data_IF_411857297205
#
_entry.id   IF_411857297205
#
_cell.length_a   1.000
_cell.length_b   1.000
_cell.length_c   1.000
_cell.angle_alpha   90.00
_cell.angle_beta   90.00
_cell.angle_gamma   90.00
#
_symmetry.space_group_name_H-M   'P 1'
#
loop_
_entity.id
_entity.type
_entity.pdbx_description
1 polymer ?
#
# COMPACT_ATOMS: atom_id res chain seq x y z
N UNK A 1 -0.82 26.14 -53.51
CA UNK A 1 -2.04 26.05 -52.45
C UNK A 1 -1.64 26.39 -51.19
N UNK A 2 -2.59 26.94 -50.56
CA UNK A 2 -2.25 27.74 -49.05
C UNK A 2 -2.29 26.51 -47.91
N UNK A 3 -1.73 25.66 -47.02
CA UNK A 3 -2.10 25.51 -45.72
C UNK A 3 -2.50 26.18 -44.77
N UNK A 4 -4.11 25.98 -44.42
CA UNK A 4 -4.48 26.41 -43.35
C UNK A 4 -4.00 25.48 -41.96
N UNK A 5 -3.79 26.12 -41.15
CA UNK A 5 -3.19 25.59 -39.48
C UNK A 5 -4.53 25.47 -38.65
N UNK A 6 -4.59 24.30 -38.38
CA UNK A 6 -6.02 24.26 -37.48
C UNK A 6 -5.67 24.96 -36.01
N UNK A 7 -6.95 25.27 -35.06
CA UNK A 7 -7.11 26.14 -34.22
C UNK A 7 -7.13 25.32 -32.95
N UNK A 8 -6.02 25.40 -31.91
CA UNK A 8 -5.20 25.29 -30.61
C UNK A 8 -6.41 25.43 -29.82
N UNK A 9 -7.24 24.59 -29.27
CA UNK A 9 -7.99 24.29 -28.19
C UNK A 9 -7.80 25.02 -26.84
N UNK A 10 -8.07 25.62 -26.18
CA UNK A 10 -7.54 25.93 -24.95
C UNK A 10 -8.13 24.92 -23.52
N UNK A 11 -7.33 24.28 -22.92
CA UNK A 11 -7.55 23.73 -21.83
C UNK A 11 -8.49 24.19 -20.61
N UNK A 12 -9.31 23.88 -20.06
CA UNK A 12 -9.70 24.41 -18.88
C UNK A 12 -8.99 25.04 -17.76
N UNK A 13 -8.98 26.21 -17.35
CA UNK A 13 -7.39 26.15 -16.08
C UNK A 13 -8.02 26.07 -14.70
N UNK A 14 -7.47 25.16 -14.15
CA UNK A 14 -7.22 24.75 -12.74
C UNK A 14 -7.63 25.73 -11.90
N UNK A 15 -8.12 26.11 -10.63
CA UNK A 15 -8.49 27.30 -9.86
C UNK A 15 -6.63 27.16 -9.01
N UNK A 16 -6.31 27.80 -8.82
CA UNK A 16 -4.88 28.13 -8.02
C UNK A 16 -4.81 27.42 -6.24
N UNK A 17 -6.05 27.28 -5.84
CA UNK A 17 -6.42 27.24 -4.30
C UNK A 17 -5.79 25.80 -4.54
N UNK A 18 -5.44 24.89 -4.39
CA UNK A 18 -5.01 23.72 -4.22
C UNK A 18 -3.27 23.54 -3.80
N UNK A 19 -2.67 24.84 -4.60
CA UNK A 19 -1.17 24.92 -3.80
C UNK A 19 -0.81 25.65 -2.45
N UNK A 20 -1.90 26.35 -1.65
CA UNK A 20 -1.35 27.05 -0.43
C UNK A 20 -2.55 25.68 0.67
N UNK A 21 -3.12 24.74 0.42
CA UNK A 21 -3.68 24.35 1.55
C UNK A 21 -2.64 23.21 2.24
N UNK A 22 -1.37 22.72 1.86
CA UNK A 22 -0.71 22.36 2.44
C UNK A 22 0.66 23.13 3.00
N UNK A 23 0.72 24.43 2.65
CA UNK A 23 1.64 25.26 3.34
C UNK A 23 0.65 26.13 4.36
N UNK A 24 -0.51 26.07 4.15
CA UNK A 24 -1.12 26.30 5.64
C UNK A 24 -1.44 25.65 6.29
N UNK A 25 -1.45 24.03 6.27
CA UNK A 25 -1.41 22.93 7.32
C UNK A 25 -0.09 23.08 8.24
N UNK A 26 1.13 23.01 7.44
CA UNK A 26 2.25 23.11 7.64
C UNK A 26 2.75 24.56 8.71
N UNK A 27 2.29 25.94 7.85
CA UNK A 27 2.45 27.05 8.75
C UNK A 27 1.44 26.73 10.43
N UNK A 28 0.19 26.16 10.10
CA UNK A 28 -0.68 26.36 11.61
C UNK A 28 0.05 24.70 12.60
N UNK A 29 0.83 24.13 11.78
CA UNK A 29 1.84 23.14 12.61
C UNK A 29 2.77 23.70 13.61
N UNK A 30 3.31 24.71 12.30
CA UNK A 30 4.39 25.12 12.97
C UNK A 30 4.55 25.95 14.15
N UNK A 31 3.24 27.17 13.63
CA UNK A 31 2.87 27.95 14.84
C UNK A 31 2.43 27.04 16.29
N UNK A 32 1.71 26.19 16.06
CA UNK A 32 1.22 25.13 17.45
C UNK A 32 2.56 24.72 18.12
N UNK A 33 3.55 24.34 17.11
CA UNK A 33 4.63 23.63 17.95
C UNK A 33 5.48 24.86 18.45
N UNK A 34 5.64 25.91 17.85
CA UNK A 34 6.12 26.99 17.95
C UNK A 34 6.21 27.75 19.68
N UNK A 35 4.14 28.10 19.27
CA UNK A 35 3.78 28.26 20.87
C UNK A 35 3.67 27.09 22.07
N UNK A 36 3.96 25.88 21.93
CA UNK A 36 3.93 24.96 22.73
C UNK A 36 5.07 25.28 23.66
N UNK A 37 6.62 25.91 22.67
CA UNK A 37 8.27 25.85 23.40
C UNK A 37 8.00 27.50 23.98
N UNK A 38 7.42 28.49 23.77
CA UNK A 38 7.24 29.76 24.38
C UNK A 38 6.25 29.56 26.15
N UNK A 39 5.18 28.95 25.56
CA UNK A 39 4.15 28.90 27.13
C UNK A 39 4.96 28.24 28.43
N UNK A 40 5.76 27.48 28.23
CA UNK A 40 6.31 26.89 29.36
C UNK A 40 7.33 27.68 30.19
N UNK A 41 8.33 28.71 29.50
CA UNK A 41 8.90 29.91 29.99
C UNK A 41 8.65 31.02 30.78
N UNK A 42 7.62 31.54 30.63
CA UNK A 42 6.66 32.33 31.63
C UNK A 42 6.47 31.91 33.09
N UNK A 43 6.55 30.73 33.47
CA UNK A 43 5.72 30.27 34.52
C UNK A 43 7.00 30.07 35.57
N UNK A 44 7.83 30.47 35.49
CA UNK A 44 8.81 30.28 37.03
C UNK A 44 10.10 31.33 37.09
N UNK A 45 8.97 32.38 37.74
CA UNK A 45 10.03 33.31 38.59
C UNK A 45 8.89 34.25 39.24
N UNK A 46 8.28 33.65 40.89
CA UNK A 46 7.74 34.44 41.84
C UNK A 46 7.45 33.79 42.87
N UNK A 47 7.71 32.68 43.70
CA UNK A 47 7.52 32.31 44.93
C UNK A 47 8.42 31.71 45.98
N UNK A 48 9.30 32.72 46.31
CA UNK A 48 9.48 32.58 47.29
C UNK A 48 10.43 31.95 48.61
N UNK A 49 11.46 31.86 48.96
CA UNK A 49 12.18 31.37 49.99
C UNK A 49 11.28 31.38 50.90
N UNK A 50 11.04 30.63 52.23
CA UNK A 50 10.47 30.67 53.92
C UNK A 50 10.31 29.64 54.18
N UNK A 51 11.67 29.30 54.68
CA UNK A 51 11.77 28.48 55.85
C UNK A 51 11.34 26.69 55.98
N UNK A 52 12.14 26.19 56.14
CA UNK A 52 12.54 25.21 57.27
C UNK A 52 12.05 23.90 57.88
N UNK A 53 12.64 22.65 57.47
CA UNK A 53 13.29 22.10 58.56
C UNK A 53 12.30 20.69 59.36
N UNK A 54 12.30 19.21 58.56
CA UNK A 54 12.07 18.33 59.60
C UNK A 54 10.53 18.11 59.88
N UNK A 55 9.70 16.86 60.17
CA UNK A 55 10.49 15.23 60.47
C UNK A 55 10.06 14.43 59.75
N UNK A 56 10.36 12.46 59.96
CA UNK A 56 10.08 11.69 59.44
C UNK A 56 9.05 10.64 59.64
N UNK A 57 8.78 9.98 58.79
CA UNK A 57 8.05 8.55 58.86
C UNK A 57 6.69 8.29 59.54
N UNK A 58 6.01 7.31 58.79
CA UNK A 58 5.24 6.24 59.02
C UNK A 58 4.13 5.75 59.39
N UNK A 59 3.69 5.13 58.05
CA UNK A 59 3.04 3.95 57.83
C UNK A 59 1.50 3.99 58.20
N UNK A 60 0.64 3.00 57.41
CA UNK A 60 -0.57 2.45 57.48
C UNK A 60 -1.60 2.63 57.04
N UNK A 61 -2.35 2.33 56.37
CA UNK A 61 -3.96 1.78 56.38
C UNK A 61 -5.14 2.24 56.70
N UNK A 62 -5.81 2.39 55.62
CA UNK A 62 -7.39 1.21 55.88
C UNK A 62 -8.26 1.88 55.62
N UNK A 63 -9.41 1.25 54.62
CA UNK A 63 -10.55 1.31 54.84
C UNK A 63 -11.55 2.02 53.69
N UNK A 64 -11.98 1.19 52.45
CA UNK A 64 -13.29 0.62 52.54
C UNK A 64 -14.65 1.63 52.31
N UNK A 65 -15.66 1.24 51.33
CA UNK A 65 -15.66 0.16 50.98
C UNK A 65 -16.95 0.68 49.11
N UNK A 66 -16.93 0.29 48.71
CA UNK A 66 -18.15 -0.29 47.76
C UNK A 66 -19.42 0.95 47.38
N UNK A 67 -20.14 0.28 46.70
CA UNK A 67 -20.18 -0.73 45.72
C UNK A 67 -21.10 -0.06 44.20
N UNK A 68 -21.00 -0.81 43.36
CA UNK A 68 -22.45 -0.77 42.16
C UNK A 68 -23.35 0.45 41.93
N UNK A 69 -23.79 0.56 41.23
CA UNK A 69 -24.45 -0.39 40.17
C UNK A 69 -25.32 0.40 39.40
N UNK A 70 -25.32 0.25 38.12
CA UNK A 70 -26.43 -0.08 37.16
C UNK A 70 -27.52 1.10 37.28
N UNK A 71 -28.51 1.36 36.60
CA UNK A 71 -28.42 1.39 35.03
C UNK A 71 -29.77 2.13 34.47
N UNK A 72 -29.67 2.60 33.29
CA UNK A 72 -30.61 1.54 31.86
C UNK A 72 -31.74 3.01 31.76
N UNK A 73 -32.79 2.39 30.69
CA UNK A 73 -33.68 3.34 30.04
C UNK A 73 -33.65 4.56 29.44
N UNK A 74 -34.03 4.50 28.22
CA UNK A 74 -35.14 4.17 27.53
C UNK A 74 -35.85 5.04 27.76
N UNK A 75 -36.47 6.19 26.93
CA UNK A 75 -36.90 6.33 25.29
C UNK A 75 -37.84 6.36 25.04
N UNK A 76 -37.86 6.88 23.74
CA UNK A 76 -39.95 7.83 23.45
C UNK A 76 -40.18 8.50 23.76
N UNK A 77 -40.30 9.93 22.61
CA UNK A 77 -40.84 9.80 21.59
C UNK A 77 -42.45 10.54 21.76
N UNK A 78 -42.73 11.77 21.09
CA UNK A 78 -43.82 12.26 21.25
C UNK A 78 -43.73 13.79 20.65
N UNK A 79 -44.44 14.09 19.48
CA UNK A 79 -44.77 15.37 19.13
C UNK A 79 -45.55 16.39 19.45
N UNK A 80 -45.77 17.58 19.89
CA UNK A 80 -46.14 18.21 20.10
C UNK A 80 -46.32 19.80 19.70
N UNK A 81 -47.08 20.36 18.99
CA UNK A 81 -47.06 21.68 18.51
C UNK A 81 -47.85 22.83 19.25
N UNK A 82 -47.52 24.11 19.80
CA UNK A 82 -47.80 24.39 20.98
C UNK A 82 -47.28 26.47 20.29
N UNK A 83 -48.26 27.16 19.67
CA UNK A 83 -48.02 28.45 19.54
C UNK A 83 -48.09 29.00 20.63
N UNK A 84 -47.35 30.03 21.35
CA UNK A 84 -47.18 30.25 22.54
C UNK A 84 -46.40 31.55 22.50
N UNK A 85 -46.16 32.73 22.28
CA UNK A 85 -45.59 34.13 22.32
C UNK A 85 -45.26 34.33 23.88
N UNK A 86 -44.17 34.57 24.30
CA UNK A 86 -43.88 35.32 26.01
C UNK A 86 -42.40 35.87 25.11
N UNK A 87 -42.19 37.38 25.18
CA UNK A 87 -41.19 37.89 25.25
C UNK A 87 -40.62 37.50 26.68
N UNK A 88 -39.73 37.41 26.80
CA UNK A 88 -38.84 37.59 27.98
C UNK A 88 -37.03 38.46 27.58
N UNK A 89 -36.85 39.22 28.28
CA UNK A 89 -35.97 40.44 28.62
C UNK A 89 -34.39 39.58 27.98
N UNK A 90 -33.66 40.30 27.63
CA UNK A 90 -32.34 39.95 27.56
C UNK A 90 -31.12 39.78 28.52
N UNK A 91 -31.02 38.34 28.68
CA UNK A 91 -30.32 37.97 29.81
C UNK A 91 -29.28 38.17 29.05
N UNK A 92 -28.22 38.89 29.72
CA UNK A 92 -26.95 39.17 29.38
C UNK A 92 -26.00 37.99 29.55
N UNK A 93 -24.99 37.82 28.57
CA UNK A 93 -24.20 36.48 28.92
C UNK A 93 -23.63 35.79 30.40
N UNK A 94 -24.16 35.29 30.95
CA UNK A 94 -22.91 34.94 31.90
C UNK A 94 -21.95 34.69 31.77
N UNK A 95 -21.14 35.07 32.21
CA UNK A 95 -19.51 35.51 32.13
C UNK A 95 -19.04 33.67 32.73
N UNK A 96 -18.93 32.80 31.77
CA UNK A 96 -18.29 31.38 32.59
C UNK A 96 -17.42 32.14 33.48
N UNK A 97 -17.83 31.30 34.52
CA UNK A 97 -16.63 31.44 35.69
C UNK A 97 -15.64 30.89 35.81
N UNK A 98 -14.41 31.95 36.29
CA UNK A 98 -13.07 31.08 35.41
C UNK A 98 -12.23 30.07 35.59
N UNK A 99 -13.30 29.20 37.15
CA UNK A 99 -13.02 27.83 37.25
C UNK A 99 -13.54 26.75 36.31
N UNK A 100 -14.29 27.01 35.56
CA UNK A 100 -14.82 26.40 33.67
C UNK A 100 -13.88 26.83 33.16
N UNK A 101 -13.65 28.24 32.78
CA UNK A 101 -12.61 28.09 31.64
C UNK A 101 -11.07 27.38 32.02
N UNK A 102 -10.73 27.07 33.28
CA UNK A 102 -9.51 26.79 33.56
C UNK A 102 -9.42 24.96 33.30
N UNK A 103 -10.65 24.75 33.90
CA UNK A 103 -10.63 23.34 33.32
C UNK A 103 -11.20 22.95 32.04
N UNK A 104 -11.80 23.90 31.29
CA UNK A 104 -12.19 23.22 29.62
C UNK A 104 -10.61 23.64 28.91
N UNK A 105 -9.65 24.51 29.47
CA UNK A 105 -8.20 24.72 29.03
C UNK A 105 -7.29 23.28 29.30
N UNK A 106 -7.89 22.73 30.62
CA UNK A 106 -6.84 21.64 31.10
C UNK A 106 -7.42 20.19 30.12
N UNK A 107 -8.85 20.14 29.67
CA UNK A 107 -9.10 19.30 29.23
C UNK A 107 -8.43 19.02 27.46
N UNK A 108 -8.81 20.78 27.05
CA UNK A 108 -8.55 20.41 26.09
C UNK A 108 -6.58 20.36 26.03
N UNK A 109 -5.92 20.58 26.80
CA UNK A 109 -4.66 20.32 26.19
C UNK A 109 -4.06 18.83 27.01
N UNK A 110 -5.11 18.48 27.68
CA UNK A 110 -4.95 16.72 27.61
C UNK A 110 -5.16 16.37 26.24
N UNK A 111 -6.72 16.31 25.92
CA UNK A 111 -6.67 15.85 24.75
C UNK A 111 -5.67 16.34 23.31
N UNK A 112 -5.46 17.20 23.32
CA UNK A 112 -4.02 17.13 22.61
C UNK A 112 -2.61 16.80 22.61
N UNK A 113 -2.39 16.60 24.20
CA UNK A 113 -1.32 15.56 24.79
C UNK A 113 -1.67 13.84 24.24
N UNK A 114 -2.82 13.14 24.08
CA UNK A 114 -3.30 12.69 23.97
C UNK A 114 -3.26 12.21 22.24
N UNK A 115 -3.80 13.17 21.16
CA UNK A 115 -3.30 13.04 20.15
C UNK A 115 -2.34 12.97 19.42
N UNK A 116 -1.40 13.86 20.00
CA UNK A 116 -0.16 14.40 20.00
C UNK A 116 0.66 12.76 20.24
N UNK A 117 0.36 11.74 21.12
CA UNK A 117 0.71 11.11 21.46
C UNK A 117 0.79 9.61 20.73
N UNK A 118 -0.82 9.61 20.19
CA UNK A 118 -1.14 9.02 19.35
C UNK A 118 -0.86 8.76 18.08
N UNK A 119 -0.20 10.16 17.60
CA UNK A 119 0.28 10.67 16.26
C UNK A 119 1.85 10.17 16.23
N UNK A 120 2.41 10.05 16.90
CA UNK A 120 3.76 9.90 16.93
C UNK A 120 4.16 8.58 17.46
N UNK A 121 3.21 7.73 18.08
CA UNK A 121 3.27 6.43 17.93
C UNK A 121 2.83 5.46 16.43
N UNK A 122 1.83 6.43 16.01
CA UNK A 122 1.63 5.85 14.40
C UNK A 122 2.65 6.30 13.44
N UNK A 123 3.33 7.27 13.95
CA UNK A 123 4.27 7.01 12.76
C UNK A 123 5.28 6.38 13.56
N UNK A 124 5.80 6.44 14.05
CA UNK A 124 6.67 5.80 14.32
C UNK A 124 6.76 4.53 14.16
N UNK A 125 5.41 3.39 14.11
CA UNK A 125 5.30 2.16 14.00
C UNK A 125 5.56 2.42 11.98
N UNK A 126 5.18 3.16 11.76
CA UNK A 126 4.95 3.64 10.07
C UNK A 126 6.64 3.68 9.46
N UNK A 127 7.57 4.20 9.97
CA UNK A 127 9.10 4.00 9.89
C UNK A 127 9.80 3.10 10.24
N UNK A 128 9.23 1.66 10.97
CA UNK A 128 9.94 1.16 11.44
C UNK A 128 10.27 -0.40 9.95
N UNK A 129 11.34 -0.93 9.67
CA UNK A 129 11.43 -1.89 8.43
C UNK A 129 10.16 -2.66 8.80
N UNK A 130 9.89 -3.14 7.24
CA UNK A 130 8.69 -4.27 7.44
C UNK A 130 9.10 -5.33 6.49
N UNK A 131 9.22 -6.47 7.00
CA UNK A 131 9.99 -7.01 5.78
C UNK A 131 8.65 -8.78 5.87
N UNK A 132 8.67 -9.30 4.60
CA UNK A 132 8.02 -10.24 4.21
C UNK A 132 7.93 -11.34 2.65
N UNK A 133 7.38 -11.68 2.03
CA UNK A 133 8.35 -12.09 1.21
C UNK A 133 7.30 -12.35 -0.13
N UNK A 134 8.03 -11.92 -1.28
CA UNK A 134 7.60 -11.40 -2.57
C UNK A 134 8.05 -12.65 -3.28
N UNK A 135 6.63 -12.92 -4.70
CA UNK A 135 7.47 -13.46 -5.59
C UNK A 135 6.46 -13.12 -6.49
N UNK A 136 6.68 -14.02 -8.29
CA UNK A 136 6.45 -13.43 -9.65
C UNK A 136 6.14 -15.02 -9.96
N UNK A 137 5.35 -15.29 -10.48
CA UNK A 137 4.85 -17.21 -10.81
C UNK A 137 3.72 -16.97 -12.02
N UNK A 138 4.52 -17.37 -13.12
CA UNK A 138 3.42 -18.22 -14.35
C UNK A 138 2.73 -19.30 -13.60
N UNK A 139 2.03 -19.63 -13.32
CA UNK A 139 1.50 -20.81 -13.22
C UNK A 139 0.60 -21.51 -14.08
N UNK A 140 1.04 -21.43 -15.38
CA UNK A 140 0.79 -22.38 -16.91
C UNK A 140 -0.56 -22.11 -16.94
N UNK A 141 -0.64 -21.50 -18.33
CA UNK A 141 -2.53 -21.99 -17.98
C UNK A 141 -3.32 -23.09 -18.18
N UNK A 142 -4.33 -22.93 -17.64
CA UNK A 142 -4.99 -24.63 -17.85
C UNK A 142 -4.88 -24.97 -19.22
N UNK A 143 -5.55 -24.08 -20.37
CA UNK A 143 -5.44 -24.05 -21.73
C UNK A 143 -4.36 -24.90 -22.15
N UNK A 144 -3.15 -24.65 -22.15
CA UNK A 144 -2.03 -25.11 -21.97
C UNK A 144 -1.92 -26.32 -21.80
N UNK A 145 -2.29 -27.41 -20.74
CA UNK A 145 -2.50 -28.43 -20.28
C UNK A 145 -3.78 -29.18 -20.97
N UNK A 146 -4.99 -28.51 -21.35
CA UNK A 146 -6.38 -29.15 -21.52
C UNK A 146 -5.98 -29.75 -22.93
N UNK A 147 -7.26 -30.09 -23.41
CA UNK A 147 -7.31 -30.69 -24.88
C UNK A 147 -7.37 -29.36 -25.85
N UNK A 148 -5.99 -29.81 -26.85
CA UNK A 148 -5.58 -29.06 -28.19
C UNK A 148 -4.27 -27.87 -27.66
N UNK A 149 -3.86 -28.07 -25.97
CA UNK A 149 -2.75 -27.54 -25.44
C UNK A 149 -1.44 -27.85 -25.48
N UNK A 150 -0.37 -27.06 -26.14
CA UNK A 150 0.69 -27.19 -26.00
C UNK A 150 1.83 -27.78 -25.26
N UNK A 151 1.28 -28.01 -23.81
CA UNK A 151 1.88 -28.94 -22.65
C UNK A 151 0.93 -29.95 -22.52
N UNK A 152 0.80 -31.30 -23.01
CA UNK A 152 -0.19 -32.23 -23.08
C UNK A 152 1.00 -33.20 -22.13
N UNK A 153 2.04 -33.12 -22.05
CA UNK A 153 2.86 -33.96 -20.87
C UNK A 153 2.68 -33.14 -19.63
N UNK A 154 2.10 -31.90 -19.30
CA UNK A 154 1.80 -31.73 -17.84
C UNK A 154 0.33 -32.32 -16.94
N UNK A 155 0.17 -32.49 -15.95
CA UNK A 155 -0.89 -32.71 -15.17
C UNK A 155 -2.20 -31.54 -15.66
N UNK A 156 -3.21 -31.99 -15.43
CA UNK A 156 -4.35 -31.07 -15.70
C UNK A 156 -4.76 -29.99 -14.61
N UNK A 157 -5.01 -28.75 -14.84
CA UNK A 157 -4.51 -27.55 -13.94
C UNK A 157 -5.60 -28.24 -12.80
N UNK A 158 -6.16 -28.72 -12.30
CA UNK A 158 -6.17 -29.25 -10.82
C UNK A 158 -5.23 -29.83 -9.64
N UNK A 159 -4.29 -30.81 -10.17
CA UNK A 159 -3.54 -30.94 -9.62
C UNK A 159 -2.33 -30.20 -9.55
N UNK A 160 -2.38 -29.29 -10.62
CA UNK A 160 -1.09 -28.57 -10.58
C UNK A 160 -1.60 -27.49 -9.77
N UNK A 161 -2.67 -26.91 -9.74
CA UNK A 161 -3.30 -25.78 -8.77
C UNK A 161 -2.69 -25.70 -7.33
N UNK A 162 -3.05 -27.13 -6.65
CA UNK A 162 -2.97 -27.46 -5.56
C UNK A 162 -1.38 -27.86 -5.18
N UNK A 163 -0.26 -28.05 -6.20
CA UNK A 163 1.25 -27.80 -6.30
C UNK A 163 2.01 -26.60 -6.35
N UNK A 164 0.84 -25.74 -6.87
CA UNK A 164 1.44 -24.20 -6.70
C UNK A 164 0.85 -23.56 -5.27
N UNK A 165 -0.30 -23.96 -5.20
CA UNK A 165 -0.80 -23.40 -3.75
C UNK A 165 0.67 -24.02 -2.35
N UNK A 166 0.55 -25.06 -3.00
CA UNK A 166 1.97 -25.96 -1.69
C UNK A 166 3.37 -25.04 -2.00
N UNK A 167 3.51 -24.55 -3.41
CA UNK A 167 4.84 -23.87 -3.49
C UNK A 167 4.84 -22.82 -2.57
N UNK A 168 3.38 -21.59 -2.56
CA UNK A 168 4.01 -20.97 -1.81
C UNK A 168 3.82 -20.31 -0.63
N UNK A 169 3.12 -22.03 -0.08
CA UNK A 169 2.80 -22.21 1.23
C UNK A 169 4.40 -22.65 1.79
N UNK A 170 4.99 -23.61 1.15
CA UNK A 170 6.23 -24.01 1.25
C UNK A 170 7.15 -22.77 1.20
N UNK A 171 7.15 -21.74 0.66
CA UNK A 171 8.18 -21.06 0.98
C UNK A 171 7.52 -19.21 1.35
N UNK A 172 6.51 -20.08 2.45
CA UNK A 172 6.09 -18.81 3.00
C UNK A 172 5.61 -17.69 2.32
N UNK A 173 5.36 -17.48 1.28
CA UNK A 173 5.14 -16.04 0.34
C UNK A 173 4.08 -15.11 0.96
N UNK A 174 4.28 -14.07 1.38
CA UNK A 174 3.20 -13.11 1.83
C UNK A 174 2.50 -12.15 0.34
N UNK A 175 3.15 -11.96 -1.05
CA UNK A 175 2.58 -11.43 -1.78
C UNK A 175 2.75 -11.92 -2.89
N UNK A 176 2.43 -12.47 -3.90
CA UNK A 176 2.76 -13.05 -5.40
C UNK A 176 1.88 -12.14 -6.52
N UNK A 177 2.39 -11.95 -7.72
CA UNK A 177 1.99 -11.75 -9.09
C UNK A 177 1.75 -13.05 -10.00
N UNK A 178 1.00 -13.03 -10.22
CA UNK A 178 0.21 -14.57 -10.94
C UNK A 178 0.76 -14.06 -12.03
N UNK A 179 0.77 -15.16 -13.21
CA UNK A 179 0.89 -14.98 -14.53
C UNK A 179 0.06 -16.48 -15.68
N UNK A 180 -1.00 -16.09 -16.60
CA UNK A 180 -1.48 -17.07 -16.70
C UNK A 180 -2.39 -17.71 -16.17
N UNK A 181 -2.75 -17.14 -14.95
CA UNK A 181 -3.78 -17.80 -13.66
C UNK A 181 -5.15 -17.56 -14.42
N UNK A 182 -5.71 -18.55 -15.00
CA UNK A 182 -6.84 -18.47 -16.51
C UNK A 182 -8.10 -18.75 -15.19
N UNK A 183 -9.34 -18.29 -15.93
CA UNK A 183 -10.56 -18.57 -14.91
C UNK A 183 -10.97 -19.85 -13.74
N UNK A 184 -10.70 -21.06 -14.54
CA UNK A 184 -10.50 -22.03 -13.90
C UNK A 184 -9.64 -21.97 -12.41
N UNK A 185 -8.51 -21.55 -13.34
CA UNK A 185 -7.28 -21.86 -12.04
C UNK A 185 -7.44 -20.36 -10.76
N UNK A 186 -8.29 -19.59 -10.88
CA UNK A 186 -9.00 -18.25 -10.15
C UNK A 186 -9.70 -19.49 -8.92
N UNK A 187 -10.67 -20.15 -9.64
CA UNK A 187 -11.84 -20.52 -8.57
C UNK A 187 -11.04 -21.63 -8.48
N UNK A 188 -10.09 -22.28 -8.99
CA UNK A 188 -9.39 -23.46 -7.86
C UNK A 188 -9.05 -23.05 -7.06
N UNK A 189 -7.94 -21.74 -7.10
CA UNK A 189 -6.75 -21.11 -6.09
C UNK A 189 -7.80 -20.75 -4.88
N UNK A 190 -8.74 -19.55 -5.10
CA UNK A 190 -10.08 -19.11 -4.66
C UNK A 190 -10.93 -20.12 -3.60
N UNK A 191 -11.14 -21.45 -4.08
CA UNK A 191 -11.56 -21.85 -3.17
C UNK A 191 -10.24 -22.98 -2.19
N UNK A 192 -8.88 -23.23 -2.50
CA UNK A 192 -8.19 -23.94 -1.60
C UNK A 192 -7.20 -23.07 -0.64
N UNK A 193 -7.33 -22.02 -1.24
CA UNK A 193 -6.18 -20.98 -0.63
C UNK A 193 -7.22 -19.88 -0.22
N UNK A 194 -7.79 -19.79 1.21
CA UNK A 194 -8.36 -18.78 1.05
C UNK A 194 -7.91 -17.80 2.42
N UNK A 195 -6.48 -17.97 2.74
CA UNK A 195 -5.52 -17.21 3.51
C UNK A 195 -5.61 -16.28 2.24
N UNK A 196 -5.45 -16.23 0.94
CA UNK A 196 -5.30 -14.89 0.30
C UNK A 196 -6.22 -14.31 -0.03
N UNK A 197 -6.04 -13.11 -0.15
CA UNK A 197 -6.43 -12.06 -0.93
C UNK A 197 -6.51 -12.15 -2.55
N UNK A 198 -6.91 -11.04 -3.49
CA UNK A 198 -6.54 -11.51 -4.95
C UNK A 198 -7.33 -10.19 -5.90
N UNK A 199 -6.93 -9.62 -6.47
CA UNK A 199 -6.98 -8.12 -7.30
C UNK A 199 -6.43 -8.17 -8.47
N UNK A 200 -6.78 -8.33 -9.59
CA UNK A 200 -8.28 -7.59 -9.46
C UNK A 200 -9.41 -9.00 -9.26
N UNK A 201 -8.97 -9.75 -9.49
CA UNK A 201 -10.08 -10.88 -9.14
C UNK A 201 -10.78 -11.27 -10.51
N UNK A 202 -11.79 -11.49 -11.01
CA UNK A 202 -12.56 -11.47 -11.87
C UNK A 202 -12.88 -9.98 -12.56
N UNK A 203 -13.02 -9.41 -11.66
CA UNK A 203 -13.81 -7.49 -12.06
C UNK A 203 -13.05 -6.99 -13.48
N UNK A 204 -11.87 -7.37 -13.74
CA UNK A 204 -11.37 -6.67 -15.10
C UNK A 204 -11.71 -7.94 -16.07
N UNK A 205 -12.32 -8.99 -16.23
CA UNK A 205 -13.15 -10.06 -17.27
C UNK A 205 -11.68 -10.88 -17.68
N UNK A 206 -12.41 -11.67 -18.01
CA UNK A 206 -11.29 -13.11 -18.54
C UNK A 206 -9.49 -12.78 -18.68
N UNK A 207 -9.66 -12.11 -19.36
CA UNK A 207 -8.22 -11.77 -19.93
C UNK A 207 -7.48 -11.57 -19.05
N UNK A 208 -7.76 -10.33 -18.21
CA UNK A 208 -7.41 -9.80 -17.11
C UNK A 208 -7.06 -10.49 -15.58
N UNK A 209 -8.14 -11.50 -15.99
CA UNK A 209 -7.84 -12.53 -14.38
C UNK A 209 -6.31 -13.36 -14.33
N UNK A 210 -5.64 -13.51 -15.59
CA UNK A 210 -4.65 -14.06 -16.01
C UNK A 210 -3.56 -13.43 -15.12
N UNK A 211 -3.79 -11.97 -14.80
CA UNK A 211 -2.27 -11.68 -14.28
C UNK A 211 -3.00 -11.23 -12.72
N UNK A 212 -3.56 -12.09 -12.31
CA UNK A 212 -4.06 -11.52 -10.27
C UNK A 212 -2.88 -11.31 -9.49
N UNK A 213 -2.81 -10.72 -8.60
CA UNK A 213 -1.56 -10.07 -7.42
C UNK A 213 -2.58 -10.98 -6.06
N UNK A 214 -1.92 -12.04 -5.58
CA UNK A 214 -2.70 -12.37 -4.26
C UNK A 214 -1.89 -12.10 -3.00
N UNK A 215 -2.42 -11.50 -1.56
CA UNK A 215 -1.62 -11.84 -0.67
C UNK A 215 -2.26 -11.96 0.56
N UNK A 216 -1.43 -12.57 1.43
CA UNK A 216 -2.11 -12.80 3.02
C UNK A 216 -2.59 -12.02 3.12
N UNK A 217 -4.18 -12.75 3.75
CA UNK A 217 -4.82 -11.32 4.52
C UNK A 217 -4.33 -10.88 5.62
N UNK A 218 -3.64 -11.92 6.19
CA UNK A 218 -2.88 -11.63 7.79
C UNK A 218 -1.61 -10.76 7.94
N UNK A 219 -1.65 -10.44 6.69
CA UNK A 219 -0.01 -9.56 6.78
C UNK A 219 -0.33 -8.08 5.82
N UNK A 220 -1.47 -8.23 4.64
CA UNK A 220 -1.48 -6.94 4.16
C UNK A 220 -3.31 -6.58 3.90
N UNK A 221 -3.86 -5.55 4.17
CA UNK A 221 -4.91 -5.18 3.51
C UNK A 221 -5.32 -4.49 2.29
N UNK A 222 -6.13 -4.44 1.60
CA UNK A 222 -5.91 -3.71 -0.09
C UNK A 222 -6.55 -2.26 0.86
N UNK A 223 -5.93 -1.24 -0.09
CA UNK A 223 -6.22 0.09 0.27
C UNK A 223 -7.06 0.72 -0.84
N UNK A 224 -6.12 0.38 -2.39
CA UNK A 224 -6.45 0.90 -3.25
C UNK A 224 -6.24 0.12 -4.91
N UNK A 225 -6.80 -0.24 -5.78
CA UNK A 225 -6.66 -0.87 -6.61
C UNK A 225 -7.30 -0.22 -7.89
N UNK A 226 -5.84 -0.36 -8.97
CA UNK A 226 -5.62 0.33 -10.37
C UNK A 226 -5.58 -0.81 -11.48
N UNK A 227 -5.23 -0.51 -12.54
CA UNK A 227 -4.04 -1.16 -13.63
C UNK A 227 -4.02 -0.32 -14.63
N UNK A 228 -2.75 -0.34 -15.13
CA UNK A 228 -2.38 -0.19 -16.14
C UNK A 228 -2.77 -1.30 -17.49
N UNK A 229 -2.86 -0.61 -18.74
CA UNK A 229 -3.23 -1.23 -19.82
C UNK A 229 -2.11 -1.14 -20.79
N UNK A 230 -1.63 -2.52 -20.89
CA UNK A 230 -0.40 -2.68 -21.98
C UNK A 230 -0.34 -3.05 -23.02
N UNK A 231 0.42 -2.95 -24.26
CA UNK A 231 0.47 -3.64 -25.29
C UNK A 231 0.58 -5.57 -25.26
N UNK A 232 -0.07 -6.71 -25.49
CA UNK A 232 -0.25 -7.93 -25.66
C UNK A 232 0.61 -7.96 -26.97
N UNK A 233 -0.05 -9.76 -27.35
CA UNK A 233 0.39 -9.93 -28.76
C UNK A 233 -0.70 -9.09 -29.88
N UNK A 234 -0.15 -9.23 -30.87
CA UNK A 234 -0.49 -8.31 -32.15
C UNK A 234 -0.69 -6.89 -31.36
N UNK A 235 -0.39 -6.06 -30.37
CA UNK A 235 -0.62 -4.45 -30.11
C UNK A 235 -1.82 -4.80 -29.31
N UNK A 236 -2.87 -5.94 -29.11
CA UNK A 236 -4.20 -5.39 -28.34
C UNK A 236 -3.64 -5.31 -27.11
N UNK A 237 -4.64 -4.33 -26.43
CA UNK A 237 -4.48 -3.99 -25.25
C UNK A 237 -4.85 -4.65 -23.97
N UNK A 238 -4.10 -5.12 -22.67
CA UNK A 238 -4.98 -5.73 -22.10
C UNK A 238 -4.49 -4.85 -20.50
N UNK A 239 -5.49 -4.76 -19.80
CA UNK A 239 -5.39 -4.00 -18.64
C UNK A 239 -5.12 -5.02 -17.26
N UNK A 240 -3.47 -4.86 -16.58
CA UNK A 240 -2.95 -5.33 -16.00
C UNK A 240 -2.64 -4.90 -14.43
N UNK A 241 -3.14 -5.53 -13.30
CA UNK A 241 -3.27 -5.06 -11.74
C UNK A 241 -1.89 -4.24 -11.68
N UNK A 242 -2.74 -3.20 -10.82
CA UNK A 242 -1.69 -2.09 -9.51
C UNK A 242 -1.81 -2.46 -8.18
N UNK A 243 -2.19 -2.60 -7.13
CA UNK A 243 -2.62 -2.48 -5.77
C UNK A 243 -1.72 -1.94 -4.93
N UNK A 244 -2.51 -1.22 -3.74
CA UNK A 244 -2.13 -0.50 -2.92
C UNK A 244 -2.02 -1.24 -1.83
N UNK A 245 -0.89 -1.81 -0.83
CA UNK A 245 -1.54 -3.00 0.31
C UNK A 245 -1.22 -1.91 1.35
N UNK A 246 -2.10 -2.30 2.72
CA UNK A 246 -1.42 -1.62 3.83
C UNK A 246 -1.01 -2.62 4.99
N UNK A 247 0.73 -2.75 4.89
CA UNK A 247 0.67 -3.92 6.32
C UNK A 247 0.17 -3.86 7.64
N UNK A 248 -0.75 -4.62 8.35
CA UNK A 248 -1.39 -4.85 9.26
C UNK A 248 -0.77 -4.57 10.44
N UNK A 249 0.49 -5.37 10.76
CA UNK A 249 1.55 -4.58 11.75
C UNK A 249 2.12 -3.43 11.93
N UNK A 250 2.28 -2.86 10.86
CA UNK A 250 3.47 -1.41 10.49
C UNK A 250 2.55 -0.08 10.19
N UNK A 251 1.13 -0.76 9.30
CA UNK A 251 0.67 0.42 8.73
C UNK A 251 1.19 1.17 7.82
N UNK A 252 2.26 0.35 7.41
CA UNK A 252 3.43 0.54 6.79
C UNK A 252 2.86 0.50 4.51
N UNK A 253 2.82 1.27 3.63
CA UNK A 253 2.02 0.93 2.73
C UNK A 253 2.99 0.68 0.93
N UNK A 254 2.71 -0.19 0.36
CA UNK A 254 3.40 -0.48 -0.67
C UNK A 254 2.56 -0.44 -1.95
N UNK A 255 3.00 -0.29 -3.20
CA UNK A 255 2.23 -0.61 -4.36
C UNK A 255 3.02 -1.70 -4.72
N UNK A 256 1.70 -2.94 -5.58
CA UNK A 256 2.08 -4.00 -6.05
C UNK A 256 1.48 -3.90 -7.28
N UNK A 257 2.79 -4.71 -8.30
CA UNK A 257 2.23 -4.27 -9.89
C UNK A 257 2.38 -5.77 -9.91
N UNK A 258 1.77 -6.25 -11.44
CA UNK A 258 2.52 -7.73 -11.85
C UNK A 258 2.05 -7.55 -13.48
N UNK A 259 2.95 -7.84 -14.31
CA UNK A 259 2.77 -7.88 -15.73
C UNK A 259 2.94 -9.09 -16.43
N UNK A 260 2.61 -9.72 -17.77
CA UNK A 260 2.41 -10.52 -18.57
C UNK A 260 3.33 -9.94 -20.44
N UNK A 261 4.33 -10.07 -20.21
CA UNK A 261 4.38 -9.23 -21.33
C UNK A 261 4.85 -10.36 -22.64
N UNK A 262 4.04 -9.79 -23.82
CA UNK A 262 3.92 -10.77 -24.88
C UNK A 262 4.96 -11.99 -25.69
N UNK A 263 5.19 -12.85 -25.32
CA UNK A 263 6.21 -13.99 -25.74
C UNK A 263 6.29 -14.27 -26.94
N UNK A 264 7.29 -14.08 -27.58
CA UNK A 264 7.70 -15.26 -29.07
C UNK A 264 7.56 -16.74 -29.35
N UNK A 265 6.30 -16.78 -29.62
CA UNK A 265 6.48 -18.16 -30.29
C UNK A 265 5.70 -18.55 -31.94
N UNK A 266 5.45 -19.54 -32.33
CA UNK A 266 5.25 -19.80 -33.50
C UNK A 266 4.07 -19.47 -34.14
N UNK A 267 2.91 -19.03 -33.08
CA UNK A 267 1.79 -18.81 -33.32
C UNK A 267 1.40 -16.91 -32.94
N UNK A 268 2.02 -16.57 -32.19
CA UNK A 268 2.57 -15.14 -32.37
C UNK A 268 2.93 -14.40 -32.40
N UNK A 269 4.57 -14.95 -33.58
CA UNK A 269 5.17 -13.96 -33.98
C UNK A 269 6.20 -13.67 -33.36
N UNK A 270 6.86 -12.47 -33.45
CA UNK A 270 7.81 -11.62 -33.29
C UNK A 270 7.02 -10.53 -32.39
N UNK A 271 7.14 -10.42 -30.76
CA UNK A 271 6.52 -9.40 -30.20
C UNK A 271 8.11 -8.27 -30.01
N UNK A 272 8.90 -8.49 -29.94
CA UNK A 272 10.25 -7.62 -29.30
C UNK A 272 9.21 -5.91 -29.14
N UNK A 273 9.03 -5.59 -30.86
CA UNK A 273 7.79 -4.30 -30.45
C UNK A 273 7.39 -4.10 -29.09
N UNK A 274 6.40 -5.24 -29.76
CA UNK A 274 5.26 -4.96 -28.26
C UNK A 274 5.75 -5.13 -26.96
N UNK A 275 6.62 -5.79 -26.63
CA UNK A 275 7.47 -5.62 -25.46
C UNK A 275 8.48 -4.54 -24.87
N UNK A 276 9.31 -4.20 -26.14
CA UNK A 276 9.85 -2.86 -25.70
C UNK A 276 8.88 -1.38 -25.61
N UNK A 277 7.52 -1.52 -25.87
CA UNK A 277 6.42 -0.85 -25.67
C UNK A 277 5.64 -1.07 -24.03
N UNK A 278 5.59 -2.33 -23.90
CA UNK A 278 4.96 -2.35 -22.39
C UNK A 278 6.07 -1.69 -21.49
N UNK A 279 7.28 -2.19 -21.42
CA UNK A 279 7.83 -2.10 -20.64
C UNK A 279 7.98 -0.67 -20.45
N UNK A 280 7.96 0.21 -21.30
CA UNK A 280 8.09 1.93 -21.54
C UNK A 280 7.02 2.30 -20.75
N UNK A 281 6.02 1.78 -21.02
CA UNK A 281 4.50 1.99 -20.38
C UNK A 281 5.01 2.18 -18.78
N UNK A 282 5.13 0.80 -18.25
CA UNK A 282 5.28 -0.23 -17.06
C UNK A 282 6.45 0.58 -16.22
N UNK A 283 7.39 0.79 -16.66
CA UNK A 283 8.76 1.33 -16.24
C UNK A 283 8.66 3.36 -16.22
N UNK A 284 7.97 3.76 -16.47
CA UNK A 284 7.01 5.07 -16.58
C UNK A 284 5.93 5.39 -15.85
N UNK A 285 4.74 4.45 -15.84
CA UNK A 285 3.88 4.39 -14.94
C UNK A 285 4.20 4.10 -13.52
N UNK A 286 5.17 3.39 -12.96
CA UNK A 286 5.44 2.92 -12.11
C UNK A 286 6.49 3.78 -11.23
N UNK A 287 7.34 4.64 -12.10
CA UNK A 287 7.89 5.54 -11.76
C UNK A 287 7.18 6.95 -11.20
N UNK A 288 6.28 7.17 -11.74
CA UNK A 288 5.37 8.30 -11.84
C UNK A 288 4.43 8.04 -10.84
N UNK A 289 4.56 6.56 -10.46
CA UNK A 289 3.25 6.25 -9.29
C UNK A 289 4.22 6.53 -7.74
N UNK A 290 5.52 6.06 -8.03
CA UNK A 290 6.18 6.36 -6.84
C UNK A 290 6.89 7.88 -6.54
N UNK A 291 6.36 8.16 -7.51
CA UNK A 291 7.26 10.14 -7.13
C UNK A 291 5.86 10.46 -6.69
N UNK A 292 5.07 10.36 -7.18
CA UNK A 292 3.76 11.22 -6.74
C UNK A 292 2.69 11.09 -5.44
N UNK A 293 3.32 9.11 -5.19
CA UNK A 293 2.93 9.16 -4.20
C UNK A 293 3.66 8.68 -2.27
N UNK A 294 4.75 9.14 -2.85
CA UNK A 294 5.98 8.49 -2.23
C UNK A 294 5.89 7.13 -1.32
N UNK A 295 5.23 6.27 -2.11
CA UNK A 295 4.81 5.08 -1.64
C UNK A 295 5.99 3.96 -2.14
N UNK A 296 6.87 2.98 -1.71
CA UNK A 296 7.78 1.86 -2.03
C UNK A 296 6.72 1.15 -3.40
N UNK A 297 7.09 1.21 -4.58
CA UNK A 297 6.63 0.08 -5.59
C UNK A 297 7.96 -1.25 -6.11
N UNK A 298 6.71 -2.29 -5.60
CA UNK A 298 7.38 -3.58 -6.59
C UNK A 298 6.80 -3.82 -7.48
N UNK A 299 7.22 -4.63 -8.58
CA UNK A 299 6.94 -5.04 -9.81
C UNK A 299 6.94 -6.62 -10.16
N UNK A 300 6.46 -7.36 -9.98
CA UNK A 300 6.49 -8.79 -10.42
C UNK A 300 5.92 -8.87 -12.27
N UNK A 301 6.46 -10.21 -12.49
CA UNK A 301 6.03 -10.59 -14.05
C UNK A 301 6.48 -11.38 -14.40
N UNK A 302 6.24 -12.24 -15.44
CA UNK A 302 6.86 -12.93 -16.50
C UNK A 302 6.61 -11.78 -17.20
N UNK A 303 8.07 -11.02 -18.28
CA UNK A 303 8.33 -10.48 -18.64
C UNK A 303 8.90 -10.75 -20.57
N UNK A 304 8.79 -11.76 -20.45
CA UNK A 304 9.11 -12.82 -21.84
C UNK A 304 10.45 -11.95 -22.50
N UNK A 305 11.60 -11.59 -21.35
CA UNK A 305 12.88 -11.02 -21.76
C UNK A 305 13.65 -10.91 -20.35
N UNK A 306 15.25 -10.95 -21.03
CA UNK A 306 15.89 -11.07 -19.75
C UNK A 306 17.15 -10.00 -19.57
N UNK A 307 18.28 -9.70 -20.27
CA UNK A 307 18.30 -8.83 -20.31
C UNK A 307 17.71 -7.24 -20.49
N UNK A 308 17.59 -7.30 -21.52
CA UNK A 308 16.74 -5.81 -21.62
C UNK A 308 15.80 -4.70 -20.96
N UNK A 309 14.62 -5.99 -20.20
CA UNK A 309 13.50 -5.53 -19.38
C UNK A 309 14.65 -5.21 -18.08
N UNK A 310 15.51 -5.81 -17.82
CA UNK A 310 16.62 -5.13 -16.94
C UNK A 310 17.27 -4.08 -17.06
N UNK A 311 17.70 -3.70 -17.92
CA UNK A 311 18.19 -2.64 -18.19
C UNK A 311 17.20 -1.51 -18.17
N UNK A 312 16.14 -1.80 -18.99
CA UNK A 312 15.13 -0.70 -19.00
C UNK A 312 14.57 -0.21 -17.47
N UNK A 313 14.16 -1.49 -16.11
CA UNK A 313 13.72 -1.36 -15.29
C UNK A 313 14.63 -0.29 -14.46
N UNK A 314 15.87 -0.66 -14.72
CA UNK A 314 16.69 0.22 -13.57
C UNK A 314 17.67 0.80 -14.57
N UNK A 315 17.52 1.76 -15.74
CA UNK A 315 18.16 2.39 -15.98
C UNK A 315 18.01 4.06 -15.58
N UNK A 316 16.91 4.36 -14.49
CA UNK A 316 16.57 5.66 -14.40
C UNK A 316 16.70 5.53 -12.63
N UNK A 317 17.95 4.19 -12.23
CA UNK A 317 18.26 4.93 -10.65
C UNK A 317 16.67 4.25 -9.60
N UNK A 318 15.55 4.31 -10.37
CA UNK A 318 14.83 4.16 -9.30
C UNK A 318 14.42 3.10 -8.80
N UNK A 319 14.11 1.92 -9.73
CA UNK A 319 14.32 0.54 -9.66
C UNK A 319 15.86 0.19 -9.30
N UNK A 320 15.45 -1.84 -8.70
CA UNK A 320 16.64 -2.19 -8.24
C UNK A 320 15.73 -3.69 -8.63
N UNK A 321 16.47 -4.77 -9.37
CA UNK A 321 16.15 -6.02 -9.28
C UNK A 321 16.21 -6.54 -8.35
N UNK A 322 15.47 -7.78 -7.93
CA UNK A 322 15.72 -8.62 -6.54
C UNK A 322 17.07 -9.84 -7.05
N UNK A 323 17.06 -10.31 -8.34
CA UNK A 323 18.29 -10.92 -8.47
C UNK A 323 19.82 -10.29 -8.95
N UNK A 324 19.38 -9.07 -8.32
CA UNK A 324 21.04 -8.08 -8.54
C UNK A 324 21.10 -7.87 -9.80
N UNK A 325 22.45 -7.78 -9.98
CA UNK A 325 22.66 -6.68 -10.69
C UNK A 325 23.23 -5.29 -10.91
N UNK A 326 23.42 -4.65 -11.14
CA UNK A 326 23.64 -2.95 -11.67
C UNK A 326 23.37 -2.35 -12.50
N UNK A 327 23.29 -0.96 -12.57
CA UNK A 327 23.55 -0.06 -13.49
C UNK A 327 24.53 0.94 -13.73
N UNK A 328 25.02 1.13 -12.20
CA UNK A 328 26.18 2.14 -12.13
C UNK A 328 27.28 1.42 -13.06
N UNK A 329 27.56 3.03 -13.49
CA UNK A 329 28.76 2.73 -14.86
C UNK A 329 28.62 1.70 -16.09
N UNK A 330 26.87 1.54 -16.57
CA UNK A 330 26.46 0.72 -17.34
C UNK A 330 25.64 -0.41 -17.18
N UNK A 331 24.91 -0.61 -18.00
CA UNK A 331 23.59 -2.04 -17.55
C UNK A 331 24.37 -3.13 -17.73
N UNK A 332 24.35 -3.61 -16.22
CA UNK A 332 24.90 -5.05 -15.77
C UNK A 332 24.17 -6.03 -15.29
N UNK A 333 23.67 -6.70 -16.08
CA UNK A 333 22.27 -8.00 -15.47
C UNK A 333 23.18 -8.54 -14.82
N UNK A 334 22.59 -9.56 -14.03
CA UNK A 334 23.13 -10.88 -13.11
C UNK A 334 22.58 -12.21 -14.33
N UNK A 335 24.18 -12.86 -14.20
CA UNK A 335 23.89 -14.26 -14.46
C UNK A 335 22.84 -14.83 -14.43
N UNK A 336 22.47 -15.91 -14.89
CA UNK A 336 21.38 -16.83 -15.32
C UNK A 336 19.63 -16.09 -14.84
N UNK A 337 19.52 -15.42 -15.90
CA UNK A 337 18.08 -14.35 -15.59
C UNK A 337 17.17 -15.78 -16.21
N UNK A 338 15.96 -15.52 -15.35
CA UNK A 338 15.23 -16.23 -15.53
C UNK A 338 14.26 -14.83 -16.56
N UNK A 339 13.04 -15.32 -17.43
CA UNK A 339 11.94 -14.21 -17.91
C UNK A 339 11.21 -13.37 -16.67
N UNK A 340 10.98 -14.10 -15.83
CA UNK A 340 10.33 -13.89 -14.64
C UNK A 340 11.09 -12.70 -13.67
N UNK A 341 10.58 -11.76 -13.01
CA UNK A 341 11.48 -10.72 -12.48
C UNK A 341 10.49 -10.10 -11.51
N UNK A 342 11.35 -9.75 -10.15
CA UNK A 342 11.17 -8.93 -9.16
C UNK A 342 11.17 -7.98 -9.41
N UNK A 343 11.12 -6.65 -9.44
CA UNK A 343 11.41 -5.38 -9.46
C UNK A 343 11.03 -4.18 -7.92
N UNK A 344 11.73 -3.57 -7.20
CA UNK A 344 11.43 -2.78 -6.07
C UNK A 344 11.90 -1.43 -6.55
N UNK A 345 11.26 -0.14 -6.28
CA UNK A 345 11.60 1.10 -6.04
C UNK A 345 12.94 1.35 -5.03
N UNK A 346 13.43 2.56 -5.17
CA UNK A 346 13.92 3.07 -4.04
C UNK A 346 13.08 3.26 -2.44
N UNK A 347 13.42 3.06 -1.51
CA UNK A 347 12.75 2.72 -0.48
C UNK A 347 12.20 0.92 -0.17
N UNK A 348 12.76 0.17 -1.01
CA UNK A 348 13.03 -1.16 -1.10
C UNK A 348 14.17 -2.01 -1.15
N UNK A 349 14.29 -2.81 -0.39
CA UNK A 349 15.71 -3.53 -0.04
C UNK A 349 15.14 -5.35 -0.67
N UNK A 350 16.17 -6.03 -1.16
CA UNK A 350 15.63 -7.75 -1.34
C UNK A 350 17.02 -8.41 -0.71
N UNK A 351 16.74 -9.61 -0.34
CA UNK A 351 17.62 -10.48 0.22
C UNK A 351 16.69 -11.90 -0.32
N UNK A 352 17.91 -13.14 0.29
CA UNK A 352 17.29 -14.06 0.18
C UNK A 352 16.86 -14.57 -1.50
N UNK A 353 16.57 -14.00 -2.62
CA UNK A 353 16.60 -14.22 -4.04
C UNK A 353 16.67 -15.28 -4.29
N UNK A 354 15.73 -16.53 -4.55
CA UNK A 354 15.90 -17.46 -5.28
C UNK A 354 15.02 -18.01 -6.40
N UNK A 355 15.02 -18.55 -7.14
CA UNK A 355 14.21 -19.04 -8.26
C UNK A 355 14.12 -20.99 -7.76
N UNK A 356 12.63 -21.12 -7.16
CA UNK A 356 12.61 -22.46 -6.70
C UNK A 356 12.07 -23.23 -7.98
N UNK A 357 12.14 -24.10 -8.04
CA UNK A 357 11.84 -25.56 -8.93
C UNK A 357 10.50 -25.62 -8.56
N UNK A 358 10.00 -25.89 -9.56
CA UNK A 358 8.24 -26.01 -9.02
C UNK A 358 7.70 -27.44 -10.15
N UNK A 359 8.58 -28.53 -10.64
CA UNK A 359 8.55 -29.82 -10.47
C UNK A 359 7.73 -29.51 -12.41
N UNK A 360 6.02 -30.41 -11.23
CA UNK A 360 4.88 -30.44 -12.62
C UNK A 360 4.01 -29.52 -12.36
N UNK A 361 4.42 -28.23 -11.58
CA UNK A 361 3.23 -27.42 -11.26
C UNK A 361 2.96 -26.32 -12.71
N UNK A 362 4.10 -26.03 -12.72
CA UNK A 362 4.42 -24.74 -14.00
C UNK A 362 5.90 -25.55 -14.80
N UNK A 363 5.67 -24.97 -15.81
CA UNK A 363 6.61 -24.78 -17.04
C UNK A 363 7.89 -23.58 -16.24
N UNK A 364 7.33 -22.58 -15.63
CA UNK A 364 8.22 -21.44 -14.86
C UNK A 364 8.81 -21.79 -13.26
N UNK A 365 9.82 -21.20 -13.36
CA UNK A 365 10.29 -21.22 -11.71
C UNK A 365 9.32 -20.47 -10.86
N UNK A 366 8.99 -20.89 -9.28
CA UNK A 366 8.87 -19.78 -8.50
C UNK A 366 10.25 -18.75 -8.27
N UNK A 367 9.93 -17.35 -8.67
CA UNK A 367 10.47 -16.54 -8.52
C UNK A 367 10.53 -15.68 -6.67
N UNK A 368 11.14 -15.67 -6.06
CA UNK A 368 10.83 -15.00 -4.88
C UNK A 368 12.40 -14.15 -4.02
N UNK A 369 11.84 -13.68 -3.21
CA UNK A 369 12.80 -12.88 -2.53
C UNK A 369 12.56 -12.41 -1.04
N UNK A 370 13.21 -12.18 -0.30
CA UNK A 370 12.83 -11.55 0.96
C UNK A 370 13.01 -9.91 0.73
N UNK A 371 11.54 -8.98 0.75
CA UNK A 371 11.35 -7.81 0.59
C UNK A 371 11.18 -6.97 1.99
N UNK A 372 12.33 -6.05 2.08
CA UNK A 372 12.11 -5.10 3.35
C UNK A 372 11.88 -3.69 3.12
N UNK A 373 10.49 -3.05 3.46
CA UNK A 373 10.52 -1.48 2.97
C UNK A 373 11.01 -0.52 4.53
N UNK A 374 11.94 -0.33 3.64
CA UNK A 374 13.13 0.73 4.67
C UNK A 374 12.27 1.84 4.67
N UNK A 375 12.51 3.02 5.65
CA UNK A 375 12.53 3.93 5.91
C UNK A 375 12.88 4.93 4.67
N UNK A 376 12.09 6.09 4.45
CA UNK A 376 12.42 6.82 3.64
C UNK A 376 13.59 7.72 4.46
N UNK A 377 14.43 7.93 3.32
CA UNK A 377 15.58 8.65 4.42
C UNK A 377 15.59 10.01 4.28
#
# INVERSE_FOLDING_TARGET
>A
MKHKHPPTTSGPRRPRVELWAPALVLAVIAAVVWASFFSDAVVEDTASDRTGAAQEAGQTTGGAGDDAQDGEGGGSGGSGEGSGGSSSEGAEPEHAEPEELEESVRRFRAAQRKLAARVSQQLARRTQPFEFRVASYNVLGDSHTGPGGNKPGFPDGSPRMDMAIAALRSNGIDVVGFQEFEQSQYGMFSSRAGEYSLYPGMSLGNKSVRFNIAWRSSVWRFVEGRSLSIPYAGGSRIAMPVVLLESISTGRRAWFANFHNPADTPSLGNNARWRAEAASLEVSYLTELHQSTGHPVIATGDYNEREEIFCRFTAGGVFTAAAGGSSAGGCAPPPRMEVDWIFGSTGVAFADYAATDTGWASDHRLIHSTATLTGVE
#
